data_IF_558799477560
#
_entry.id   IF_558799477560
#
_cell.length_a   1.000
_cell.length_b   1.000
_cell.length_c   1.000
_cell.angle_alpha   90.00
_cell.angle_beta   90.00
_cell.angle_gamma   90.00
#
_symmetry.space_group_name_H-M   'P 1'
#
loop_
_entity.id
_entity.type
_entity.pdbx_description
1 polymer ?
#
# COMPACT_ATOMS: atom_id res chain seq x y z
N UNK A 1 -57.91 -8.18 36.40
CA UNK A 1 -58.70 -7.25 35.80
C UNK A 1 -57.71 -5.51 36.26
N UNK A 2 -57.13 -5.01 35.37
CA UNK A 2 -57.09 -3.98 34.12
C UNK A 2 -57.02 -2.81 35.01
N UNK A 3 -56.17 -1.94 34.94
CA UNK A 3 -55.94 -1.19 33.92
C UNK A 3 -54.34 -0.14 34.49
N UNK A 4 -53.21 -0.42 33.25
CA UNK A 4 -52.63 0.42 32.61
C UNK A 4 -52.09 1.71 33.15
N UNK A 5 -50.98 1.26 33.57
CA UNK A 5 -49.60 2.99 33.62
C UNK A 5 -49.77 3.10 32.03
N UNK A 6 -50.58 4.46 31.62
CA UNK A 6 -50.19 4.87 30.43
C UNK A 6 -49.24 6.48 31.12
N UNK A 7 -48.26 6.07 31.36
CA UNK A 7 -47.17 7.23 30.63
C UNK A 7 -47.51 7.57 29.67
N UNK A 8 -47.23 9.15 29.10
CA UNK A 8 -47.57 9.92 28.33
C UNK A 8 -46.85 9.76 27.03
N UNK A 9 -47.09 8.52 26.63
CA UNK A 9 -45.83 8.80 25.31
C UNK A 9 -45.74 9.92 24.21
N UNK A 10 -46.57 11.17 24.31
CA UNK A 10 -47.10 11.98 23.27
C UNK A 10 -45.58 12.95 23.71
N UNK A 11 -45.33 13.27 25.50
CA UNK A 11 -43.76 14.24 25.19
C UNK A 11 -42.87 13.48 24.85
N UNK A 12 -42.40 12.42 24.22
CA UNK A 12 -41.77 12.09 23.23
C UNK A 12 -41.44 12.33 22.17
N UNK A 13 -42.41 12.53 21.83
CA UNK A 13 -42.15 13.10 19.99
C UNK A 13 -41.90 14.39 19.64
N UNK A 14 -41.92 15.52 20.58
CA UNK A 14 -41.40 16.43 20.55
C UNK A 14 -39.92 16.69 20.54
N UNK A 15 -39.10 15.72 21.16
CA UNK A 15 -37.57 15.77 21.27
C UNK A 15 -36.66 15.07 20.81
N UNK A 16 -37.45 14.47 19.39
CA UNK A 16 -36.66 13.79 18.65
C UNK A 16 -36.29 14.87 17.69
N UNK A 17 -34.32 15.01 17.58
CA UNK A 17 -33.70 16.30 17.10
C UNK A 17 -34.04 15.89 15.39
N UNK A 18 -34.95 16.80 15.07
CA UNK A 18 -34.98 16.84 13.55
C UNK A 18 -33.71 17.26 12.98
N UNK A 19 -33.25 15.98 12.27
CA UNK A 19 -31.62 15.55 11.85
C UNK A 19 -31.80 16.77 10.29
N UNK A 20 -31.56 17.83 10.50
CA UNK A 20 -31.33 18.26 9.71
C UNK A 20 -29.96 18.08 9.12
N UNK A 21 -30.82 17.48 7.63
CA UNK A 21 -29.85 17.03 6.41
C UNK A 21 -29.07 18.64 5.67
N UNK A 22 -27.70 18.24 6.76
CA UNK A 22 -27.06 19.30 5.91
C UNK A 22 -26.86 19.16 4.33
N UNK A 23 -27.03 20.55 3.63
CA UNK A 23 -26.61 19.88 2.27
C UNK A 23 -25.33 20.35 2.33
N UNK A 24 -24.49 19.22 1.90
CA UNK A 24 -23.52 19.02 1.59
C UNK A 24 -23.00 20.08 0.08
N UNK A 25 -22.26 21.50 0.44
CA UNK A 25 -21.80 22.13 -1.15
C UNK A 25 -21.21 20.91 -1.92
N UNK A 26 -21.56 21.52 -3.05
CA UNK A 26 -20.78 20.60 -4.49
C UNK A 26 -19.42 20.98 -4.25
N UNK A 27 -18.66 21.76 -3.82
CA UNK A 27 -17.04 22.07 -3.36
C UNK A 27 -16.37 21.65 -2.02
N UNK A 28 -17.11 21.65 -1.53
CA UNK A 28 -17.08 20.30 0.00
C UNK A 28 -16.57 19.19 -0.98
N UNK A 29 -17.24 18.68 -1.45
CA UNK A 29 -17.41 17.17 -2.29
C UNK A 29 -16.09 17.35 -3.43
N UNK A 30 -16.49 18.15 -4.32
CA UNK A 30 -15.38 17.98 -4.97
C UNK A 30 -13.91 18.25 -4.26
N UNK A 31 -13.78 18.74 -3.34
CA UNK A 31 -12.24 19.01 -2.66
C UNK A 31 -12.09 17.88 -2.22
N UNK A 32 -13.27 17.02 -1.02
CA UNK A 32 -12.93 15.91 -0.63
C UNK A 32 -12.11 14.63 -1.53
N UNK A 33 -12.61 14.86 -3.02
CA UNK A 33 -12.51 14.07 -4.18
C UNK A 33 -10.93 14.04 -4.49
N UNK A 34 -11.36 15.18 -4.55
CA UNK A 34 -9.65 15.55 -5.08
C UNK A 34 -8.58 15.39 -3.70
N UNK A 35 -8.55 15.84 -2.87
CA UNK A 35 -7.86 15.42 -1.66
C UNK A 35 -7.69 13.73 -1.32
N UNK A 36 -8.85 13.03 -2.02
CA UNK A 36 -8.57 11.34 -1.86
C UNK A 36 -7.85 10.82 -3.19
N UNK A 37 -7.66 11.50 -4.15
CA UNK A 37 -7.17 11.61 -5.39
C UNK A 37 -5.61 11.58 -5.38
N UNK A 38 -5.25 12.83 -4.89
CA UNK A 38 -3.49 13.24 -4.72
C UNK A 38 -3.09 12.31 -3.95
N UNK A 39 -3.94 12.06 -2.21
CA UNK A 39 -3.29 11.11 -1.55
C UNK A 39 -3.59 9.49 -1.82
N UNK A 40 -4.45 9.29 -2.83
CA UNK A 40 -4.46 7.76 -3.54
C UNK A 40 -3.25 7.90 -4.37
N UNK A 41 -2.60 8.71 -4.88
CA UNK A 41 -1.80 8.92 -5.84
C UNK A 41 -0.49 9.08 -5.10
N UNK A 42 0.08 9.63 -3.88
CA UNK A 42 1.00 9.64 -3.17
C UNK A 42 1.23 8.45 -2.82
N UNK A 43 0.28 7.91 -2.40
CA UNK A 43 0.30 6.87 -1.33
C UNK A 43 0.49 5.42 -2.28
N UNK A 44 0.50 5.17 -3.45
CA UNK A 44 0.82 4.49 -4.50
C UNK A 44 2.74 4.84 -4.80
N UNK A 45 3.18 6.64 -5.29
CA UNK A 45 4.29 6.65 -5.28
C UNK A 45 5.11 6.07 -4.39
N UNK A 46 5.16 6.19 -2.89
CA UNK A 46 6.04 5.82 -1.53
C UNK A 46 5.77 4.41 -1.85
N UNK A 47 4.83 3.88 -1.89
CA UNK A 47 5.36 2.36 -1.93
C UNK A 47 6.07 1.49 -2.88
N UNK A 48 6.26 2.28 -4.27
CA UNK A 48 7.05 1.91 -5.52
C UNK A 48 8.64 2.59 -4.64
N UNK A 49 8.83 3.76 -4.09
CA UNK A 49 10.05 4.43 -3.58
C UNK A 49 10.32 2.57 -2.63
N UNK A 50 9.69 2.77 -1.72
CA UNK A 50 9.80 1.54 -0.84
C UNK A 50 10.47 0.40 -1.52
N UNK A 51 9.99 -0.50 -2.70
CA UNK A 51 10.09 -1.40 -3.29
C UNK A 51 11.29 -1.17 -4.02
N UNK A 52 11.99 0.13 -5.08
CA UNK A 52 12.50 0.38 -5.67
C UNK A 52 13.91 0.28 -4.92
N UNK A 53 13.84 1.08 -3.15
CA UNK A 53 15.15 1.22 -2.31
C UNK A 53 15.31 -0.16 -1.94
N UNK A 54 14.17 -1.21 -1.76
CA UNK A 54 14.24 -2.80 -1.37
C UNK A 54 15.89 -3.23 -2.36
N UNK A 55 15.22 -3.00 -3.95
CA UNK A 55 15.98 -3.58 -5.12
C UNK A 55 17.72 -2.62 -4.83
N UNK A 56 17.37 -1.39 -4.61
CA UNK A 56 19.12 -0.64 -4.65
C UNK A 56 19.50 -2.00 -3.33
N UNK A 57 19.24 -1.37 -2.10
CA UNK A 57 19.85 -2.01 -0.90
C UNK A 57 20.28 -3.55 -1.43
N UNK A 58 19.63 -4.61 -1.92
CA UNK A 58 19.97 -5.81 -1.83
C UNK A 58 21.47 -6.13 -2.83
N UNK A 59 20.81 -5.22 -3.83
CA UNK A 59 22.13 -4.76 -5.12
C UNK A 59 23.27 -4.38 -4.53
N UNK A 60 23.28 -3.79 -3.48
CA UNK A 60 24.15 -3.02 -2.64
C UNK A 60 25.38 -4.17 -1.85
N UNK A 61 24.25 -4.50 -1.27
CA UNK A 61 24.67 -5.96 0.15
C UNK A 61 24.77 -6.91 -1.09
N UNK A 62 24.78 -7.42 -1.83
CA UNK A 62 24.98 -8.58 -2.33
C UNK A 62 23.99 -9.36 -1.88
N UNK A 63 22.89 -9.04 -1.43
CA UNK A 63 21.90 -10.22 -1.44
C UNK A 63 21.19 -10.65 -2.26
N UNK A 64 21.24 -12.33 -2.62
CA UNK A 64 20.22 -12.54 -3.56
C UNK A 64 18.55 -12.66 -3.85
N UNK A 65 18.48 -12.33 -4.31
CA UNK A 65 16.23 -11.52 -4.50
C UNK A 65 15.98 -12.51 -4.59
N UNK A 66 16.23 -14.31 -4.86
CA UNK A 66 15.12 -15.48 -5.76
C UNK A 66 14.87 -16.28 -4.70
N UNK A 67 13.97 -16.57 -4.41
CA UNK A 67 13.30 -17.78 -3.93
C UNK A 67 12.62 -18.88 -4.61
N UNK A 68 12.50 -20.10 -3.92
CA UNK A 68 12.00 -21.27 -5.01
C UNK A 68 10.77 -21.10 -5.23
N UNK A 69 10.03 -19.99 -4.61
CA UNK A 69 8.38 -19.79 -5.52
C UNK A 69 7.88 -18.30 -5.11
N UNK A 70 8.93 -17.35 -5.69
CA UNK A 70 8.43 -15.77 -5.50
C UNK A 70 7.25 -15.30 -6.04
N UNK A 71 6.23 -15.87 -7.18
CA UNK A 71 5.15 -15.68 -7.81
C UNK A 71 4.08 -15.50 -6.89
N UNK A 72 3.22 -14.99 -7.15
CA UNK A 72 1.50 -14.62 -6.84
C UNK A 72 1.83 -13.60 -5.92
N UNK A 73 0.51 -13.69 -5.09
CA UNK A 73 0.37 -12.41 -4.13
C UNK A 73 0.98 -12.04 -2.80
N UNK A 74 1.42 -10.98 -2.79
CA UNK A 74 2.64 -10.67 -1.43
C UNK A 74 1.42 -10.45 -0.40
N UNK A 75 1.43 -11.38 0.63
CA UNK A 75 0.53 -10.82 2.02
C UNK A 75 1.18 -10.69 3.41
N UNK A 76 0.98 -9.67 4.02
CA UNK A 76 1.44 -9.56 5.18
C UNK A 76 0.30 -9.87 6.19
N UNK A 77 0.94 -11.21 6.65
CA UNK A 77 0.10 -12.19 7.36
C UNK A 77 1.33 -12.19 8.57
N UNK A 78 0.88 -12.34 9.91
CA UNK A 78 1.66 -11.88 11.35
C UNK A 78 2.81 -13.54 10.75
N UNK A 79 1.84 -14.57 10.64
CA UNK A 79 2.59 -15.60 10.19
C UNK A 79 3.01 -15.72 9.14
N UNK A 80 4.67 -16.21 9.20
CA UNK A 80 5.36 -16.21 8.26
C UNK A 80 4.80 -17.43 6.76
N UNK A 81 5.21 -17.27 5.41
CA UNK A 81 4.98 -18.40 4.36
C UNK A 81 5.10 -19.77 5.26
N UNK A 82 4.36 -20.93 4.86
CA UNK A 82 4.73 -21.91 5.72
C UNK A 82 5.98 -22.68 5.12
N UNK A 83 7.00 -23.16 6.05
CA UNK A 83 8.39 -23.82 6.25
C UNK A 83 8.90 -23.99 4.80
N UNK A 84 7.82 -24.28 4.02
CA UNK A 84 7.74 -25.85 2.73
C UNK A 84 7.96 -24.36 1.73
N UNK A 85 7.53 -23.19 1.20
CA UNK A 85 7.47 -22.29 0.44
C UNK A 85 8.76 -21.20 0.89
N UNK A 86 9.99 -21.14 0.26
CA UNK A 86 10.85 -20.00 0.21
C UNK A 86 10.34 -19.20 -1.06
N UNK A 87 9.50 -18.09 -0.48
CA UNK A 87 9.89 -16.95 -2.03
C UNK A 87 10.20 -15.75 -1.96
N UNK A 88 11.60 -16.04 -1.17
CA UNK A 88 12.40 -15.14 -1.75
C UNK A 88 13.36 -14.10 -0.81
N UNK A 89 14.41 -13.61 -0.56
CA UNK A 89 14.67 -12.51 0.35
C UNK A 89 14.02 -11.35 0.00
N UNK A 90 13.50 -10.80 -1.18
CA UNK A 90 13.01 -9.29 -1.63
C UNK A 90 11.31 -9.60 -0.69
N UNK A 91 10.62 -10.60 -0.85
CA UNK A 91 9.26 -10.94 -0.38
C UNK A 91 9.46 -10.60 1.54
N UNK A 92 10.11 -11.50 1.75
CA UNK A 92 10.90 -11.35 2.96
C UNK A 92 10.87 -9.62 3.65
N UNK A 93 11.74 -9.07 2.87
CA UNK A 93 12.58 -7.82 3.49
C UNK A 93 11.10 -6.90 3.46
N UNK A 94 10.08 -7.15 2.17
CA UNK A 94 9.02 -6.38 2.01
C UNK A 94 8.37 -6.71 3.40
N UNK A 95 7.89 -7.92 4.11
CA UNK A 95 7.13 -8.12 4.74
C UNK A 95 7.97 -7.47 6.47
N UNK A 96 9.30 -7.66 6.50
CA UNK A 96 10.09 -7.10 6.99
C UNK A 96 9.69 -5.23 7.36
N UNK A 97 9.59 -4.58 6.73
CA UNK A 97 9.42 -3.30 6.53
C UNK A 97 7.99 -3.12 6.70
N UNK A 98 6.97 -3.78 6.40
CA UNK A 98 5.85 -3.44 6.75
C UNK A 98 5.60 -4.04 8.55
N UNK A 99 6.01 -4.64 8.86
CA UNK A 99 6.44 -4.81 10.15
C UNK A 99 7.06 -4.15 11.31
N UNK A 100 7.77 -3.65 10.22
CA UNK A 100 8.97 -2.26 11.18
C UNK A 100 7.57 -1.14 11.17
N UNK A 101 7.00 -0.70 10.21
CA UNK A 101 5.75 0.08 10.59
C UNK A 101 5.88 1.14 9.27
N UNK A 102 6.49 0.63 8.22
CA UNK A 102 5.70 0.84 6.30
C UNK A 102 4.03 1.03 6.57
N UNK A 103 3.74 1.60 6.81
CA UNK A 103 1.91 1.85 6.19
C UNK A 103 1.88 2.36 5.39
N UNK A 104 2.35 2.69 4.11
CA UNK A 104 2.29 2.93 3.00
C UNK A 104 2.50 1.87 1.86
N UNK A 105 3.48 1.02 2.18
CA UNK A 105 3.88 -0.51 1.69
C UNK A 105 2.39 -0.86 1.91
N UNK A 106 2.34 -1.51 3.56
CA UNK A 106 1.33 -2.33 3.54
C UNK A 106 0.00 -1.90 2.96
N UNK A 107 -0.49 -0.84 3.07
CA UNK A 107 -2.14 -0.37 2.11
C UNK A 107 -1.92 -0.28 1.09
N UNK A 108 -0.21 -0.38 0.10
CA UNK A 108 -0.29 -0.88 -0.83
C UNK A 108 -0.54 -2.31 -1.14
N UNK A 109 0.24 -3.34 -0.83
CA UNK A 109 -0.10 -4.88 -0.43
C UNK A 109 -1.28 -5.11 -0.35
N UNK A 110 -2.12 -4.20 0.07
CA UNK A 110 -3.30 -4.81 0.70
C UNK A 110 -4.45 -4.40 -0.62
N UNK A 111 -4.08 -2.97 -0.82
CA UNK A 111 -5.43 -2.64 -1.53
C UNK A 111 -4.37 -2.78 -3.44
N UNK A 112 -3.34 -2.65 -3.41
CA UNK A 112 -3.67 -3.06 -4.74
C UNK A 112 -3.91 -4.08 -5.60
N UNK A 113 -4.29 -3.98 -6.91
CA UNK A 113 -4.31 -5.28 -7.85
C UNK A 113 -3.04 -6.16 -7.99
N UNK A 114 -3.34 -7.44 -8.27
CA UNK A 114 -2.20 -8.26 -8.68
C UNK A 114 -1.06 -7.71 -9.46
N UNK A 115 -1.36 -7.02 -10.66
CA UNK A 115 -1.07 -6.68 -12.08
C UNK A 115 -0.02 -5.39 -11.01
N UNK A 116 -0.24 -4.62 -10.80
CA UNK A 116 0.27 -2.89 -9.77
C UNK A 116 0.85 -3.46 -8.48
N UNK A 117 1.25 -4.61 -7.50
CA UNK A 117 1.47 -5.06 -6.56
C UNK A 117 3.38 -4.81 -7.01
N UNK A 118 4.25 -4.85 -7.69
CA UNK A 118 5.06 -4.79 -8.52
C UNK A 118 6.27 -5.70 -7.90
N UNK A 119 5.90 -6.84 -7.56
CA UNK A 119 6.47 -7.54 -6.48
C UNK A 119 6.98 -9.04 -7.59
N UNK A 120 6.15 -9.25 -8.36
CA UNK A 120 6.21 -10.08 -9.44
C UNK A 120 8.12 -11.00 -10.01
N UNK A 121 8.17 -11.75 -10.02
CA UNK A 121 9.52 -11.95 -10.80
C UNK A 121 9.70 -10.86 -11.90
N UNK A 122 9.19 -10.96 -13.02
CA UNK A 122 9.28 -10.02 -14.26
C UNK A 122 9.51 -8.53 -13.80
N UNK A 123 8.23 -7.88 -12.80
CA UNK A 123 8.86 -6.73 -12.54
C UNK A 123 10.00 -6.40 -11.82
N UNK A 124 10.42 -7.41 -11.06
CA UNK A 124 11.69 -7.22 -10.89
C UNK A 124 12.88 -7.05 -11.32
N UNK A 125 12.68 -7.91 -11.96
CA UNK A 125 14.35 -8.02 -13.58
C UNK A 125 13.88 -6.78 -14.19
N UNK A 126 12.68 -6.26 -14.68
CA UNK A 126 12.71 -5.10 -15.37
C UNK A 126 13.42 -3.85 -14.23
N UNK A 127 13.17 -3.45 -12.93
CA UNK A 127 13.58 -2.46 -12.14
C UNK A 127 14.91 -2.93 -12.10
N UNK A 128 16.05 -4.09 -11.73
CA UNK A 128 16.96 -4.77 -11.97
C UNK A 128 17.75 -4.09 -13.41
N UNK A 129 17.02 -4.09 -14.37
CA UNK A 129 17.44 -4.07 -15.88
C UNK A 129 17.71 -2.13 -15.75
N UNK A 130 16.90 -1.79 -15.56
CA UNK A 130 16.53 0.06 -15.38
C UNK A 130 18.11 0.43 -14.12
N UNK A 131 18.01 -0.22 -13.18
CA UNK A 131 19.14 0.11 -12.22
C UNK A 131 20.26 -0.02 -13.02
N UNK A 132 20.80 -1.07 -13.47
CA UNK A 132 21.40 -1.62 -14.56
C UNK A 132 22.23 -0.65 -15.50
N UNK A 133 21.01 0.16 -16.48
CA UNK A 133 21.06 1.03 -17.46
C UNK A 133 21.75 2.22 -16.87
N UNK A 134 20.59 2.64 -15.56
CA UNK A 134 21.59 3.75 -15.25
C UNK A 134 22.40 4.12 -14.63
N UNK A 135 23.14 2.84 -14.03
CA UNK A 135 24.83 3.02 -13.08
C UNK A 135 25.68 2.94 -15.10
N UNK A 136 25.35 2.29 -15.42
CA UNK A 136 26.20 2.37 -16.61
C UNK A 136 26.25 3.45 -17.42
N UNK A 137 24.97 3.88 -17.91
CA UNK A 137 24.90 5.06 -18.37
C UNK A 137 26.00 6.57 -17.81
N UNK A 138 25.83 6.15 -16.17
CA UNK A 138 26.65 7.20 -15.44
C UNK A 138 28.33 7.07 -15.56
N UNK A 139 28.32 5.96 -15.85
CA UNK A 139 29.99 5.45 -15.49
C UNK A 139 30.52 6.06 -17.29
N UNK A 140 29.62 5.40 -18.78
CA UNK A 140 29.88 5.91 -20.08
C UNK A 140 29.58 7.51 -19.87
N UNK A 141 28.84 8.30 -18.98
CA UNK A 141 29.39 9.95 -19.37
C UNK A 141 30.38 10.25 -18.25
N UNK A 142 30.97 9.86 -17.70
CA UNK A 142 32.07 9.84 -16.36
C UNK A 142 33.43 9.71 -17.94
N UNK A 143 33.58 8.68 -18.54
CA UNK A 143 34.48 8.43 -19.39
C UNK A 143 34.31 8.93 -20.38
N UNK A 144 33.49 9.81 -20.89
CA UNK A 144 33.63 10.53 -22.16
C UNK A 144 33.65 11.92 -21.73
N UNK A 145 33.98 12.32 -20.69
CA UNK A 145 33.88 13.71 -19.77
C UNK A 145 35.58 13.77 -19.42
N UNK A 146 36.12 12.25 -19.33
CA UNK A 146 37.58 12.37 -18.74
C UNK A 146 38.10 12.23 -20.21
#
# INVERSE_FOLDING_TARGET
MNKSSQSNLSSWISAEPKSKKRKIDSLEIISSNNHEEVEGQCNKLDAVKSIVNTIIMMGRQEIPFRGTSDFGRLTVSDSEPTRIINDGNFRAILRMRVKSGDSELKNHIESAPCNALYTSPDIQNEFISICGNLILEKIVNRINKS
#
